data_IF_638009856555
#
_entry.id   IF_638009856555
#
_cell.length_a   1.000
_cell.length_b   1.000
_cell.length_c   1.000
_cell.angle_alpha   90.00
_cell.angle_beta   90.00
_cell.angle_gamma   90.00
#
_symmetry.space_group_name_H-M   'P 1'
#
loop_
_entity.id
_entity.type
_entity.pdbx_description
1 polymer ?
#
# COMPACT_ATOMS: atom_id res chain seq x y z
N UNK A 1 6.11 0.12 8.02
CA UNK A 1 4.45 0.03 6.74
C UNK A 1 4.78 -1.47 6.27
N UNK A 2 5.60 -2.14 5.71
CA UNK A 2 5.69 -3.41 4.51
C UNK A 2 4.63 -4.32 5.32
N UNK A 3 5.63 -4.63 6.93
CA UNK A 3 5.38 -5.82 7.39
C UNK A 3 3.57 -5.39 8.38
N UNK A 4 3.19 -4.50 8.17
CA UNK A 4 1.95 -4.01 9.05
C UNK A 4 0.86 -4.59 7.78
N UNK A 5 1.11 -3.74 6.24
CA UNK A 5 0.52 -4.42 5.14
C UNK A 5 0.51 -6.01 5.15
N UNK A 6 1.30 -6.69 4.52
CA UNK A 6 1.26 -8.20 5.09
C UNK A 6 0.73 -8.62 5.98
N UNK A 7 0.74 -8.47 7.32
CA UNK A 7 0.06 -8.64 8.31
C UNK A 7 -1.57 -8.58 8.46
N UNK A 8 -1.91 -7.14 7.98
CA UNK A 8 -3.22 -6.51 8.33
C UNK A 8 -4.23 -7.28 6.84
N UNK A 9 -3.45 -7.86 5.78
CA UNK A 9 -4.14 -7.95 3.79
C UNK A 9 -3.53 -9.25 3.59
N UNK A 10 -3.98 -10.19 3.27
CA UNK A 10 -3.64 -10.83 2.16
C UNK A 10 -3.01 -10.09 0.74
N UNK A 11 -2.78 -10.89 -0.14
CA UNK A 11 -1.69 -10.60 -1.43
C UNK A 11 -2.94 -10.05 -2.47
N UNK A 12 -4.01 -11.27 -2.83
CA UNK A 12 -5.22 -10.97 -3.34
C UNK A 12 -6.07 -9.79 -2.98
N UNK A 13 -5.93 -9.30 -1.56
CA UNK A 13 -6.63 -8.25 -1.58
C UNK A 13 -6.37 -7.03 -1.85
N UNK A 14 -4.76 -7.04 -1.01
CA UNK A 14 -4.14 -5.83 -1.53
C UNK A 14 -3.92 -5.56 -3.08
N UNK A 15 -4.19 -6.94 -4.29
CA UNK A 15 -3.54 -6.67 -6.06
C UNK A 15 -5.12 -6.01 -6.54
N UNK A 16 -6.37 -5.94 -5.35
CA UNK A 16 -7.51 -4.78 -5.54
C UNK A 16 -7.30 -3.28 -4.91
N UNK A 17 -6.37 -2.81 -4.55
CA UNK A 17 -6.17 -2.34 -4.14
C UNK A 17 -5.43 -0.48 -4.66
N UNK A 18 -5.49 0.37 -4.60
CA UNK A 18 -4.43 1.39 -4.53
C UNK A 18 -4.87 2.96 -3.74
N UNK A 19 -4.20 4.03 -4.12
CA UNK A 19 -4.34 5.20 -3.06
C UNK A 19 -6.01 5.39 -3.74
N UNK A 20 -6.32 5.91 -4.46
CA UNK A 20 -7.40 6.55 -5.07
C UNK A 20 -8.69 6.06 -6.02
N UNK A 21 -8.65 4.76 -5.34
CA UNK A 21 -9.59 4.35 -6.02
C UNK A 21 -10.00 4.02 -7.62
N UNK A 22 -9.28 4.31 -8.45
CA UNK A 22 -9.59 4.01 -9.97
C UNK A 22 -9.00 2.90 -10.80
N UNK A 23 -9.70 2.72 -11.89
CA UNK A 23 -9.69 1.93 -12.91
C UNK A 23 -9.86 0.40 -11.98
N UNK A 24 -10.94 0.07 -11.86
CA UNK A 24 -11.16 -0.86 -11.06
C UNK A 24 -10.68 -1.52 -10.02
N UNK A 25 -10.07 -0.55 -9.08
CA UNK A 25 -9.15 -1.09 -7.74
C UNK A 25 -9.81 -0.01 -7.19
N UNK A 26 -10.49 -0.82 -5.35
CA UNK A 26 -10.57 0.25 -4.47
C UNK A 26 -9.93 1.04 -3.64
N UNK A 27 -10.27 2.12 -2.93
CA UNK A 27 -9.14 3.44 -2.69
C UNK A 27 -8.54 2.96 -0.92
N UNK A 28 -7.38 2.58 -1.06
CA UNK A 28 -6.80 2.50 0.27
C UNK A 28 -6.83 3.90 0.62
N UNK A 29 -6.41 4.41 -0.02
CA UNK A 29 -6.03 5.76 0.97
C UNK A 29 -6.96 6.77 1.80
N UNK A 30 -8.21 6.63 1.34
CA UNK A 30 -9.22 6.75 2.55
C UNK A 30 -9.84 5.98 3.16
N UNK A 31 -9.22 4.43 3.51
CA UNK A 31 -9.93 3.59 4.22
C UNK A 31 -9.61 4.02 5.79
N UNK A 32 -10.17 3.39 6.48
CA UNK A 32 -9.77 3.19 7.78
C UNK A 32 -8.32 2.58 8.43
N UNK A 33 -8.26 1.35 7.84
CA UNK A 33 -6.63 0.57 7.98
C UNK A 33 -6.05 2.01 7.66
N UNK A 34 -6.25 2.39 6.14
CA UNK A 34 -4.60 3.26 5.58
C UNK A 34 -4.72 3.72 7.16
N UNK A 35 -5.59 4.90 7.93
CA UNK A 35 -5.44 5.78 9.13
C UNK A 35 -4.68 5.32 10.09
N UNK A 36 -4.87 3.88 10.51
CA UNK A 36 -4.44 3.10 11.39
C UNK A 36 -3.02 2.58 11.30
N UNK A 37 -2.72 2.73 10.50
CA UNK A 37 -1.13 1.88 9.55
C UNK A 37 -0.45 3.11 9.63
N UNK A 38 -0.81 4.23 9.00
CA UNK A 38 -0.13 5.16 9.32
C UNK A 38 0.13 6.00 10.21
N UNK A 39 -1.11 6.01 11.31
CA UNK A 39 -0.87 6.84 12.81
C UNK A 39 0.33 5.97 13.69
N UNK A 40 0.08 4.30 13.27
CA UNK A 40 0.75 3.82 13.97
C UNK A 40 2.47 4.03 13.57
N UNK A 41 2.32 3.56 12.35
CA UNK A 41 4.10 3.90 11.81
C UNK A 41 4.78 5.15 12.22
N UNK A 42 3.71 6.36 11.89
CA UNK A 42 4.46 7.75 11.65
C UNK A 42 4.57 8.05 13.87
N UNK A 43 4.21 7.44 14.35
CA UNK A 43 4.13 7.25 15.93
C UNK A 43 5.18 6.41 16.56
N UNK A 44 5.68 5.29 15.76
CA UNK A 44 6.51 4.82 16.23
C UNK A 44 8.27 5.01 15.69
N UNK A 45 8.04 5.68 14.73
CA UNK A 45 9.15 6.29 13.79
C UNK A 45 9.09 7.69 13.49
N UNK A 46 9.43 8.30 14.31
CA UNK A 46 9.49 9.72 14.21
C UNK A 46 10.05 10.61 12.77
N UNK A 47 11.13 9.86 12.45
CA UNK A 47 12.08 9.94 11.24
C UNK A 47 11.05 9.81 9.97
N UNK A 48 9.80 9.19 10.20
CA UNK A 48 9.48 8.80 8.80
C UNK A 48 8.28 9.56 8.76
N UNK A 49 8.45 10.33 7.44
CA UNK A 49 7.57 11.15 6.73
C UNK A 49 5.91 10.67 6.36
N UNK A 50 5.07 11.83 6.20
CA UNK A 50 3.81 11.21 5.66
C UNK A 50 3.75 11.44 4.14
N UNK A 51 4.61 12.04 3.84
CA UNK A 51 4.97 11.92 2.21
C UNK A 51 5.67 10.69 2.13
N UNK A 52 6.49 10.19 2.57
CA UNK A 52 7.67 9.07 2.76
C UNK A 52 6.65 7.32 2.75
N UNK A 53 5.50 7.64 3.45
CA UNK A 53 4.79 6.83 4.00
C UNK A 53 3.88 6.54 2.30
N UNK A 54 3.39 7.66 2.62
CA UNK A 54 2.52 7.50 1.30
C UNK A 54 3.23 6.83 -0.06
N UNK A 55 4.28 7.39 -0.85
CA UNK A 55 5.25 7.19 -1.63
C UNK A 55 5.48 5.60 -1.48
N UNK A 56 5.73 4.95 -0.07
CA UNK A 56 6.04 3.51 -0.35
C UNK A 56 5.07 2.93 -0.16
N UNK A 57 3.82 2.94 0.41
CA UNK A 57 3.00 2.49 0.02
C UNK A 57 1.89 2.82 -1.00
N UNK A 58 2.49 3.34 -1.97
CA UNK A 58 1.62 3.43 -4.08
C UNK A 58 2.50 2.78 -3.87
N UNK A 59 4.13 2.67 -3.59
CA UNK A 59 5.00 1.59 -4.25
C UNK A 59 3.99 0.58 -4.12
N UNK A 60 4.44 -0.11 -2.79
CA UNK A 60 4.07 -1.51 -2.44
C UNK A 60 2.78 -1.53 -3.14
N UNK A 61 1.70 -1.50 -2.75
CA UNK A 61 0.53 -2.17 -3.79
C UNK A 61 0.68 -1.90 -5.50
N UNK A 62 1.69 -0.54 -5.81
CA UNK A 62 1.86 -0.87 -7.06
C UNK A 62 2.50 -2.33 -7.77
N UNK A 63 3.43 -2.95 -6.67
CA UNK A 63 3.85 -3.90 -7.14
C UNK A 63 3.78 -5.36 -6.08
N UNK A 64 2.54 -4.89 -5.58
CA UNK A 64 1.76 -6.13 -5.06
C UNK A 64 1.72 -8.08 -5.57
N UNK A 65 2.15 -8.85 -4.73
CA UNK A 65 2.15 -9.85 -5.64
C UNK A 65 0.95 -10.59 -6.11
N UNK A 66 0.42 -10.78 -7.02
CA UNK A 66 -0.89 -11.29 -7.83
C UNK A 66 -1.61 -10.34 -8.26
N UNK A 67 -1.10 -8.52 -8.46
CA UNK A 67 -1.39 -7.24 -8.90
C UNK A 67 -2.87 -7.89 -10.28
N UNK A 68 -4.08 -7.40 -9.72
CA UNK A 68 -5.10 -7.29 -10.33
C UNK A 68 -4.88 -6.24 -11.58
N UNK A 69 -5.26 -6.62 -13.41
CA UNK A 69 -5.29 -5.57 -14.41
C UNK A 69 -3.89 -5.12 -14.80
N UNK A 70 -2.98 -6.42 -14.47
CA UNK A 70 -2.06 -6.13 -15.96
C UNK A 70 -1.23 -5.23 -15.22
N UNK A 71 0.41 -5.27 -15.40
CA UNK A 71 1.45 -4.50 -15.68
C UNK A 71 2.47 -4.35 -13.92
N UNK A 72 2.43 -5.41 -13.75
CA UNK A 72 3.37 -5.72 -12.63
C UNK A 72 4.89 -5.71 -13.71
N UNK A 73 5.70 -4.49 -13.53
CA UNK A 73 6.55 -4.55 -14.41
C UNK A 73 7.73 -5.30 -13.55
N UNK A 74 8.20 -6.57 -14.29
CA UNK A 74 9.07 -7.51 -13.87
C UNK A 74 10.33 -6.66 -13.76
N UNK A 75 10.79 -6.75 -12.21
CA UNK A 75 11.98 -5.93 -11.96
C UNK A 75 13.07 -6.53 -12.99
N UNK A 76 13.71 -5.28 -13.58
CA UNK A 76 14.94 -5.10 -14.34
C UNK A 76 15.93 -5.95 -13.28
N UNK A 77 16.31 -6.89 -13.19
CA UNK A 77 17.35 -7.49 -12.46
C UNK A 77 19.03 -6.70 -13.42
#
# INVERSE_FOLDING_TARGET
MKKAMLRTMTNSYMAGLNMKGKRGKKAFGSSQLYLLIKETVLTSHTQYTESKFNEDLAKFLKYAPERVGGGGRRRRD
#
